data_IF_588636310837
#
_entry.id   IF_588636310837
#
_cell.length_a   1.000
_cell.length_b   1.000
_cell.length_c   1.000
_cell.angle_alpha   90.00
_cell.angle_beta   90.00
_cell.angle_gamma   90.00
#
_symmetry.space_group_name_H-M   'P 1'
#
loop_
_entity.id
_entity.type
_entity.pdbx_description
1 polymer ?
#
# COMPACT_ATOMS: atom_id res chain seq x y z
N UNK A 1 -35.56 17.38 -49.27
CA UNK A 1 -35.18 17.22 -48.16
C UNK A 1 -33.40 17.92 -47.75
N UNK A 2 -33.31 18.51 -47.03
CA UNK A 2 -31.98 18.92 -46.74
C UNK A 2 -31.62 18.44 -45.10
N UNK A 3 -30.90 17.19 -44.79
CA UNK A 3 -30.51 17.14 -43.91
C UNK A 3 -29.43 18.44 -43.64
N UNK A 4 -29.95 18.89 -42.30
CA UNK A 4 -29.09 20.11 -41.86
C UNK A 4 -27.94 19.14 -40.75
N UNK A 5 -26.72 18.86 -41.24
CA UNK A 5 -25.40 18.96 -40.26
C UNK A 5 -25.52 19.22 -39.36
N UNK A 6 -26.00 18.69 -38.05
CA UNK A 6 -26.03 19.47 -36.51
C UNK A 6 -24.09 19.07 -36.69
N UNK A 7 -23.19 19.96 -36.55
CA UNK A 7 -22.49 20.20 -36.32
C UNK A 7 -22.21 19.89 -34.20
N UNK A 8 -21.70 18.85 -33.89
CA UNK A 8 -21.61 18.71 -32.85
C UNK A 8 -20.57 19.31 -32.14
N UNK A 9 -20.65 20.03 -30.70
CA UNK A 9 -19.14 20.55 -30.25
C UNK A 9 -18.28 19.82 -29.90
N UNK A 10 -16.85 20.09 -30.30
CA UNK A 10 -15.35 18.90 -30.37
C UNK A 10 -15.83 18.46 -29.05
N UNK A 11 -15.16 16.85 -29.26
CA UNK A 11 -15.07 16.57 -28.06
C UNK A 11 -14.43 17.14 -26.84
N UNK A 12 -14.27 16.94 -25.24
CA UNK A 12 -13.75 17.49 -24.76
C UNK A 12 -12.57 16.54 -24.80
N UNK A 13 -11.31 17.30 -24.45
CA UNK A 13 -9.48 16.16 -24.75
C UNK A 13 -9.53 14.94 -23.90
N UNK A 14 -8.97 14.15 -24.24
CA UNK A 14 -8.51 12.65 -22.86
C UNK A 14 -7.21 12.85 -22.94
N UNK A 15 -6.72 12.17 -21.67
CA UNK A 15 -5.12 11.89 -21.65
C UNK A 15 -4.29 11.82 -22.53
N UNK A 16 -5.01 11.37 -23.92
CA UNK A 16 -3.63 11.34 -24.92
C UNK A 16 -3.53 12.49 -25.77
N UNK A 17 -4.12 13.20 -25.32
CA UNK A 17 -4.45 14.89 -25.71
C UNK A 17 -3.79 16.06 -24.94
N UNK A 18 -4.06 15.84 -23.63
CA UNK A 18 -3.58 16.43 -22.42
C UNK A 18 -2.26 16.30 -21.92
N UNK A 19 -0.82 17.25 -21.86
CA UNK A 19 -0.08 17.27 -20.95
C UNK A 19 0.28 16.19 -20.06
N UNK A 20 1.51 15.18 -20.03
CA UNK A 20 1.57 14.02 -18.98
C UNK A 20 3.07 14.94 -17.84
N UNK A 21 3.42 16.35 -18.07
CA UNK A 21 4.04 16.59 -17.59
C UNK A 21 3.54 18.25 -17.41
N UNK A 22 3.82 18.63 -15.93
CA UNK A 22 4.09 20.49 -15.69
C UNK A 22 5.62 20.95 -16.21
N UNK A 23 6.54 20.33 -16.29
CA UNK A 23 7.92 20.62 -16.42
C UNK A 23 8.61 20.86 -15.09
N UNK A 24 8.12 20.58 -14.24
CA UNK A 24 8.40 20.67 -12.58
C UNK A 24 9.24 19.15 -12.45
N UNK A 25 10.77 19.81 -11.53
CA UNK A 25 11.38 18.61 -11.42
C UNK A 25 10.72 18.08 -9.70
N UNK A 26 10.89 16.75 -10.04
CA UNK A 26 11.02 16.17 -8.50
C UNK A 26 11.32 16.53 -7.36
N UNK A 27 10.85 17.31 -5.92
CA UNK A 27 11.30 17.91 -5.44
C UNK A 27 12.58 17.32 -4.32
N UNK A 28 12.79 15.98 -3.98
CA UNK A 28 13.51 15.38 -3.10
C UNK A 28 13.89 13.76 -3.71
N UNK A 29 15.02 13.05 -2.81
CA UNK A 29 15.15 12.15 -3.13
C UNK A 29 14.56 10.95 -2.48
N UNK A 30 13.52 11.40 -1.73
CA UNK A 30 12.73 10.45 -0.90
C UNK A 30 11.47 9.85 -1.81
N UNK A 31 10.57 11.17 -2.51
CA UNK A 31 9.30 10.60 -3.33
C UNK A 31 9.12 9.75 -3.71
N UNK A 32 9.84 9.33 -4.94
CA UNK A 32 10.08 8.09 -5.11
C UNK A 32 9.93 6.97 -4.82
N UNK A 33 11.03 6.89 -3.83
CA UNK A 33 10.94 5.60 -2.60
C UNK A 33 9.81 5.63 -1.59
N UNK A 34 8.98 6.72 -1.14
CA UNK A 34 8.44 6.77 -1.20
C UNK A 34 6.58 6.44 -1.40
N UNK A 35 6.82 6.82 -2.68
CA UNK A 35 5.61 5.96 -3.29
C UNK A 35 5.58 4.27 -3.66
N UNK A 36 6.74 3.89 -3.94
CA UNK A 36 7.22 2.40 -4.33
C UNK A 36 6.21 2.17 -2.39
N UNK A 37 7.07 2.37 -1.58
CA UNK A 37 6.49 1.40 -0.44
C UNK A 37 5.00 1.84 0.06
N UNK A 38 4.74 2.47 -0.58
CA UNK A 38 2.64 2.93 -0.16
C UNK A 38 2.44 1.87 -1.04
N UNK A 39 2.92 1.69 -2.76
CA UNK A 39 2.36 1.13 -3.61
C UNK A 39 2.55 -0.60 -3.23
N UNK A 40 3.76 -0.74 -2.80
CA UNK A 40 4.19 -2.38 -2.51
C UNK A 40 3.37 -2.80 -1.37
N UNK A 41 3.36 -1.99 -0.63
CA UNK A 41 2.80 -2.49 0.82
C UNK A 41 1.25 -2.54 0.91
N UNK A 42 0.62 -1.83 0.10
CA UNK A 42 -0.58 -2.11 0.40
C UNK A 42 -1.50 -2.57 -0.94
N UNK A 43 -0.75 -2.87 -2.00
CA UNK A 43 -1.15 -4.17 -2.95
C UNK A 43 -1.96 -5.45 -2.76
N UNK A 44 -1.62 -6.10 -1.32
CA UNK A 44 -2.40 -7.27 -1.23
C UNK A 44 -3.39 -6.83 -0.61
N UNK A 45 -3.92 -5.98 -0.34
CA UNK A 45 -5.13 -5.33 0.27
C UNK A 45 -5.82 -4.76 -0.84
N UNK A 46 -5.46 -4.61 -1.70
CA UNK A 46 -6.26 -3.84 -2.80
C UNK A 46 -6.84 -4.90 -3.90
N UNK A 47 -5.83 -6.26 -3.75
CA UNK A 47 -6.03 -7.34 -5.08
C UNK A 47 -6.89 -8.07 -4.41
N UNK A 48 -7.57 -7.53 -2.82
CA UNK A 48 -8.19 -8.64 -1.95
C UNK A 48 -9.63 -7.67 -2.20
N UNK A 49 -9.73 -6.51 -2.59
CA UNK A 49 -11.01 -5.36 -2.40
C UNK A 49 -11.24 -5.25 -3.77
N UNK A 50 -10.32 -5.50 -4.47
CA UNK A 50 -10.75 -5.35 -6.12
C UNK A 50 -9.92 -7.34 -6.88
N UNK A 51 -10.83 -8.22 -6.53
CA UNK A 51 -10.27 -9.41 -7.06
C UNK A 51 -10.22 -10.01 -8.76
N UNK A 52 -11.06 -8.41 -9.75
CA UNK A 52 -11.12 -7.56 -10.48
C UNK A 52 -9.97 -7.01 -11.15
N UNK A 53 -9.05 -6.91 -10.66
CA UNK A 53 -8.02 -5.73 -10.70
C UNK A 53 -8.26 -4.68 -11.22
N UNK A 54 -9.73 -3.68 -10.97
CA UNK A 54 -10.49 -2.92 -11.42
C UNK A 54 -9.79 -1.61 -9.82
N UNK A 55 -9.08 -1.16 -9.86
CA UNK A 55 -8.44 -0.31 -9.48
C UNK A 55 -6.96 0.87 -10.37
N UNK A 56 -7.00 1.64 -10.13
CA UNK A 56 -5.68 2.55 -10.30
C UNK A 56 -4.80 3.45 -9.14
N UNK A 57 -3.50 3.09 -9.15
CA UNK A 57 -2.68 4.12 -8.32
C UNK A 57 -2.02 4.91 -9.27
N UNK A 58 -1.56 6.73 -8.95
CA UNK A 58 -1.14 7.41 -9.76
C UNK A 58 0.32 7.65 -9.20
N UNK A 59 1.10 8.08 -9.18
CA UNK A 59 2.20 8.62 -8.30
C UNK A 59 3.18 9.55 -9.26
N UNK A 60 2.98 11.40 -8.93
CA UNK A 60 3.02 12.20 -9.52
C UNK A 60 3.07 12.45 -10.91
N UNK A 61 1.62 12.56 -10.90
CA UNK A 61 0.45 12.02 -12.29
C UNK A 61 -0.60 13.39 -12.14
N UNK A 62 -0.81 14.17 -12.76
CA UNK A 62 -1.49 14.70 -13.05
C UNK A 62 -3.02 14.36 -12.73
N UNK A 63 -3.75 15.08 -11.93
CA UNK A 63 -5.53 15.03 -12.11
C UNK A 63 -5.94 16.05 -13.00
N UNK A 64 -6.21 15.61 -13.95
CA UNK A 64 -6.93 17.14 -14.61
C UNK A 64 -8.68 17.16 -14.44
N UNK A 65 -8.68 18.62 -13.73
CA UNK A 65 -10.38 18.66 -12.88
C UNK A 65 -11.07 19.85 -13.73
N UNK A 66 -10.56 20.47 -14.90
CA UNK A 66 -11.08 21.11 -15.83
C UNK A 66 -10.08 21.47 -16.94
N UNK A 67 -10.80 21.81 -18.20
CA UNK A 67 -10.25 22.11 -19.24
C UNK A 67 -9.55 23.77 -18.98
N UNK A 68 -8.43 23.98 -19.32
CA UNK A 68 -7.79 25.38 -19.66
C UNK A 68 -6.70 25.56 -20.37
N UNK A 69 -6.32 26.86 -20.70
CA UNK A 69 -5.39 26.96 -21.62
C UNK A 69 -4.25 28.01 -21.05
N UNK A 70 -3.38 27.54 -20.58
CA UNK A 70 -2.62 25.80 -20.99
C UNK A 70 -3.04 24.89 -20.19
N UNK A 71 -3.00 23.97 -20.70
CA UNK A 71 -3.78 23.09 -19.73
C UNK A 71 -3.62 22.45 -18.35
N UNK A 72 -2.84 22.63 -18.02
CA UNK A 72 -2.02 22.00 -16.80
C UNK A 72 -2.62 23.13 -15.75
N UNK A 73 -2.72 24.37 -15.95
CA UNK A 73 -3.41 25.20 -14.95
C UNK A 73 -4.98 24.72 -14.59
N UNK A 74 -5.44 23.30 -15.12
CA UNK A 74 -6.67 22.69 -14.81
C UNK A 74 -6.29 21.28 -14.31
N UNK A 75 -4.69 21.32 -13.83
CA UNK A 75 -4.28 19.76 -13.18
C UNK A 75 -3.96 19.86 -12.02
N UNK A 76 -3.70 19.18 -10.88
CA UNK A 76 -3.48 18.81 -9.55
C UNK A 76 -2.76 17.13 -9.68
N UNK A 77 -1.02 18.10 -8.98
CA UNK A 77 -0.79 16.47 -9.65
C UNK A 77 -0.29 15.89 -7.73
N UNK A 78 -0.74 15.17 -7.01
CA UNK A 78 -0.60 14.41 -5.96
C UNK A 78 0.79 13.32 -6.04
N UNK A 79 1.59 13.74 -5.10
CA UNK A 79 2.85 12.66 -4.82
C UNK A 79 2.59 11.28 -5.21
N UNK A 80 1.08 10.95 -4.64
CA UNK A 80 0.93 9.54 -4.50
C UNK A 80 -0.99 9.60 -4.68
N UNK A 81 -2.17 8.94 -5.14
CA UNK A 81 -3.16 8.64 -4.75
C UNK A 81 -3.77 7.07 -5.26
N UNK A 82 -4.58 7.15 -4.98
CA UNK A 82 -5.59 5.48 -5.22
C UNK A 82 -6.86 5.69 -5.80
N UNK A 83 -7.39 5.21 -6.78
CA UNK A 83 -8.86 5.39 -7.32
C UNK A 83 -9.54 4.02 -7.55
N UNK A 84 -10.65 3.35 -6.82
CA UNK A 84 -11.15 2.66 -6.64
C UNK A 84 -11.91 2.29 -8.15
N UNK A 85 -12.79 1.41 -8.21
CA UNK A 85 -13.26 0.75 -9.73
C UNK A 85 -13.21 1.50 -11.54
N UNK A 86 -12.16 1.55 -11.24
CA UNK A 86 -11.61 2.14 -12.46
C UNK A 86 -10.45 1.20 -13.10
N UNK A 87 -10.53 0.79 -14.66
CA UNK A 87 -9.61 -0.67 -15.14
C UNK A 87 -8.51 0.11 -15.02
N UNK A 88 -7.54 -0.99 -15.01
CA UNK A 88 -5.95 -0.48 -14.81
C UNK A 88 -5.39 0.00 -15.88
N UNK A 89 -6.09 0.13 -17.37
CA UNK A 89 -5.71 0.79 -18.72
C UNK A 89 -6.67 1.19 -19.01
N UNK A 90 -6.51 2.60 -19.75
CA UNK A 90 -7.99 3.28 -20.36
C UNK A 90 -7.87 2.65 -21.51
N UNK A 91 -8.81 2.30 -21.93
CA UNK A 91 -9.30 1.47 -23.23
C UNK A 91 -8.05 0.88 -24.01
N UNK A 92 -7.57 -0.01 -23.52
CA UNK A 92 -6.14 -0.53 -23.23
C UNK A 92 -4.99 0.23 -23.75
N UNK A 93 -4.87 1.00 -22.96
CA UNK A 93 -3.88 2.15 -23.00
C UNK A 93 -3.32 2.33 -21.79
N UNK A 94 -2.11 3.09 -21.51
CA UNK A 94 -1.53 3.25 -20.42
C UNK A 94 -1.75 4.94 -19.75
N UNK A 95 -2.49 5.51 -18.94
CA UNK A 95 -2.87 6.25 -18.37
C UNK A 95 -1.57 7.42 -18.43
N UNK A 96 -1.59 8.30 -19.55
CA UNK A 96 -0.45 9.39 -18.80
C UNK A 96 -1.21 10.51 -17.88
N UNK A 97 -2.35 10.68 -17.62
CA UNK A 97 -2.97 11.49 -16.27
C UNK A 97 -4.43 10.51 -16.51
N UNK A 98 -4.88 11.61 -15.45
CA UNK A 98 -6.43 10.86 -14.70
C UNK A 98 -7.10 12.14 -15.27
N UNK A 99 -7.93 12.33 -15.77
CA UNK A 99 -9.03 13.18 -16.47
C UNK A 99 -10.58 12.80 -15.96
N UNK A 100 -10.90 13.58 -14.45
CA UNK A 100 -11.48 13.29 -14.02
C UNK A 100 -13.38 13.60 -14.68
N UNK A 101 -13.64 14.45 -16.04
CA UNK A 101 -14.67 14.25 -16.41
C UNK A 101 -14.85 13.37 -17.48
N UNK A 102 -13.98 12.40 -17.75
CA UNK A 102 -13.75 11.20 -18.29
C UNK A 102 -14.17 9.89 -17.44
N UNK A 103 -13.43 10.00 -16.59
CA UNK A 103 -13.50 8.73 -15.84
C UNK A 103 -15.26 8.74 -14.59
N UNK A 104 -15.38 10.19 -14.08
CA UNK A 104 -16.23 10.10 -13.60
C UNK A 104 -15.96 9.35 -11.98
N UNK A 105 -14.93 9.32 -11.51
CA UNK A 105 -14.62 8.35 -10.18
C UNK A 105 -13.62 9.25 -9.89
N UNK A 106 -13.54 10.07 -8.35
CA UNK A 106 -12.70 10.74 -7.75
C UNK A 106 -11.30 9.64 -6.99
N UNK A 107 -10.11 9.94 -6.81
CA UNK A 107 -9.39 9.19 -6.07
C UNK A 107 -10.38 9.38 -4.69
N UNK A 108 -10.10 7.59 -4.24
CA UNK A 108 -10.42 7.71 -2.44
C UNK A 108 -9.72 8.58 -1.45
N UNK A 109 -8.20 8.62 -1.85
CA UNK A 109 -7.42 8.83 -1.28
C UNK A 109 -6.08 9.61 -1.90
N UNK A 110 -5.79 10.75 -1.24
CA UNK A 110 -4.13 11.30 -2.00
C UNK A 110 -3.62 11.84 -1.27
N UNK A 111 -1.86 11.40 -1.31
CA UNK A 111 -1.03 12.05 -0.44
C UNK A 111 -0.03 12.87 -0.96
N UNK A 112 0.39 13.90 -0.15
CA UNK A 112 1.80 14.72 -0.57
C UNK A 112 2.60 14.77 0.09
N UNK A 113 3.97 14.66 -0.17
CA UNK A 113 5.26 14.65 0.38
C UNK A 113 5.53 16.15 0.47
N UNK A 114 5.58 16.71 1.35
CA UNK A 114 5.45 17.83 1.46
C UNK A 114 7.36 18.31 1.73
N UNK A 115 7.99 19.05 0.93
CA UNK A 115 9.59 18.96 1.01
C UNK A 115 9.50 20.06 1.72
N UNK A 116 8.63 21.21 2.33
CA UNK A 116 8.71 22.63 2.98
C UNK A 116 7.98 22.26 4.21
N UNK A 117 7.32 23.22 4.72
CA UNK A 117 6.28 23.15 5.96
C UNK A 117 4.79 22.90 5.36
N UNK A 118 4.74 22.03 4.13
CA UNK A 118 3.61 21.98 3.78
C UNK A 118 2.30 23.14 3.48
N UNK A 119 2.80 24.73 3.58
CA UNK A 119 2.02 25.66 3.32
C UNK A 119 1.53 25.41 1.56
N UNK A 120 1.95 24.81 0.84
CA UNK A 120 1.43 24.62 -0.54
C UNK A 120 0.60 23.67 -0.50
N UNK A 121 0.76 22.89 0.14
CA UNK A 121 -0.53 21.47 0.23
C UNK A 121 -1.56 21.68 1.13
N UNK A 122 -1.36 23.08 2.04
CA UNK A 122 -2.57 23.30 2.54
C UNK A 122 -2.81 24.69 2.46
N UNK A 123 -2.68 25.29 1.04
CA UNK A 123 -3.34 26.47 0.31
C UNK A 123 -4.79 26.03 -0.22
N UNK A 124 -6.03 26.66 0.65
CA UNK A 124 -7.23 26.37 0.59
C UNK A 124 -7.40 27.83 -0.14
N UNK A 125 -6.96 28.68 -1.00
CA UNK A 125 -7.43 29.50 -2.12
C UNK A 125 -8.43 29.14 -3.13
N UNK A 126 -9.41 30.28 -2.89
CA UNK A 126 -10.43 29.86 -3.78
C UNK A 126 -10.05 30.07 -5.27
N UNK A 127 -10.67 29.37 -6.44
CA UNK A 127 -10.85 29.72 -8.04
C UNK A 127 -11.43 31.01 -7.76
N UNK A 128 -10.94 32.20 -8.72
CA UNK A 128 -11.64 33.48 -8.73
C UNK A 128 -11.40 34.03 -10.24
N UNK A 129 -12.39 34.01 -10.53
CA UNK A 129 -12.14 34.62 -11.49
C UNK A 129 -12.74 36.00 -11.85
N UNK A 130 -11.70 37.02 -12.20
CA UNK A 130 -11.67 38.59 -12.59
C UNK A 130 -12.48 39.23 -13.65
N UNK A 131 -12.93 40.43 -13.24
CA UNK A 131 -13.78 40.69 -14.67
C UNK A 131 -12.85 41.01 -16.13
N UNK A 132 -12.12 40.82 -16.33
CA UNK A 132 -10.95 40.93 -17.27
C UNK A 132 -10.65 38.86 -17.65
N UNK A 133 -11.64 38.41 -17.17
CA UNK A 133 -11.52 37.26 -17.87
C UNK A 133 -9.57 36.18 -16.93
N UNK A 134 -9.33 36.79 -16.60
CA UNK A 134 -7.84 36.25 -15.49
C UNK A 134 -8.52 34.95 -14.33
N UNK A 135 -8.44 34.29 -14.40
CA UNK A 135 -8.44 33.18 -13.34
C UNK A 135 -7.09 33.33 -12.54
N UNK A 136 -7.63 33.32 -10.92
CA UNK A 136 -6.19 32.83 -10.24
C UNK A 136 -5.78 30.70 -10.06
N UNK A 137 -4.74 30.87 -10.15
CA UNK A 137 -4.79 29.66 -9.88
C UNK A 137 -5.27 28.83 -8.51
N UNK A 138 -6.22 28.36 -8.23
CA UNK A 138 -6.44 27.58 -7.18
C UNK A 138 -5.60 26.99 -6.06
N UNK A 139 -5.62 27.22 -4.57
CA UNK A 139 -5.01 26.08 -4.07
C UNK A 139 -5.23 24.58 -4.07
N UNK A 140 -4.28 23.89 -3.89
CA UNK A 140 -4.38 22.21 -3.79
C UNK A 140 -5.54 21.97 -2.73
N UNK A 141 -5.00 22.37 -1.74
CA UNK A 141 -6.35 22.28 -0.51
C UNK A 141 -7.46 22.19 -1.04
N UNK A 142 -7.87 23.63 -1.49
CA UNK A 142 -9.35 23.72 -2.17
C UNK A 142 -9.70 22.83 -3.40
N UNK A 143 -8.94 23.22 -4.56
CA UNK A 143 -9.11 21.57 -5.21
C UNK A 143 -9.85 20.57 -4.77
N UNK A 144 -8.72 19.69 -3.88
CA UNK A 144 -9.02 18.35 -3.52
C UNK A 144 -10.52 18.24 -2.43
N UNK A 145 -10.92 19.62 -1.73
CA UNK A 145 -11.58 19.58 -1.11
C UNK A 145 -12.89 20.14 -1.26
N UNK A 146 -12.96 20.79 -2.70
CA UNK A 146 -14.11 21.35 -3.10
C UNK A 146 -14.47 21.03 -4.81
N UNK A 147 -13.63 20.21 -5.48
CA UNK A 147 -14.08 20.08 -6.88
C UNK A 147 -13.72 18.56 -6.60
N UNK A 148 -12.66 18.22 -6.46
CA UNK A 148 -12.88 16.84 -6.83
C UNK A 148 -13.26 15.40 -5.72
N UNK A 149 -13.17 16.21 -4.70
CA UNK A 149 -13.92 15.92 -3.36
C UNK A 149 -13.26 14.32 -2.41
N UNK A 150 -11.94 14.16 -2.71
CA UNK A 150 -11.27 13.61 -2.76
C UNK A 150 -11.41 12.96 -0.96
N UNK A 151 -11.78 11.43 -1.04
CA UNK A 151 -12.74 11.21 0.52
C UNK A 151 -11.42 11.22 2.11
N UNK A 152 -9.83 11.01 1.45
CA UNK A 152 -9.24 11.41 2.25
C UNK A 152 -8.57 11.85 1.62
N UNK A 153 -7.40 12.80 2.26
CA UNK A 153 -6.01 14.07 2.05
C UNK A 153 -5.15 13.76 2.84
N UNK A 154 -3.96 13.07 2.89
CA UNK A 154 -3.13 13.04 3.79
C UNK A 154 -1.49 13.97 2.98
N UNK A 155 -0.99 14.69 4.15
CA UNK A 155 0.09 15.87 3.86
C UNK A 155 0.98 14.99 4.75
N UNK A 156 1.92 14.69 4.55
CA UNK A 156 3.13 14.28 4.90
C UNK A 156 4.20 15.44 5.05
N UNK A 157 4.76 16.07 6.32
CA UNK A 157 6.08 16.90 6.33
C UNK A 157 7.02 16.12 6.34
N UNK A 158 7.86 16.00 4.99
CA UNK A 158 9.20 14.73 5.53
C UNK A 158 10.40 15.18 6.56
N UNK A 159 10.51 16.63 6.07
CA UNK A 159 12.21 16.98 7.01
C UNK A 159 10.78 17.27 8.49
N UNK A 160 10.32 17.45 8.92
CA UNK A 160 9.61 17.82 10.13
C UNK A 160 9.40 16.31 10.59
N UNK A 161 9.01 15.18 10.09
CA UNK A 161 8.40 13.78 10.42
C UNK A 161 7.01 14.41 10.95
N UNK A 162 6.15 15.25 10.31
CA UNK A 162 4.49 15.32 10.50
C UNK A 162 3.63 14.58 9.62
N UNK A 163 2.59 14.48 9.73
CA UNK A 163 1.57 13.69 9.01
C UNK A 163 0.23 14.58 9.56
N UNK A 164 -0.25 14.99 8.98
CA UNK A 164 -1.86 15.18 9.24
C UNK A 164 -2.60 14.58 7.61
N UNK A 165 -3.48 14.17 8.45
CA UNK A 165 -4.89 13.43 7.74
C UNK A 165 -6.51 14.44 7.67
N UNK A 166 -6.81 14.73 6.61
CA UNK A 166 -8.11 15.08 6.51
C UNK A 166 -8.90 14.20 6.21
N UNK A 167 -10.01 14.20 6.09
CA UNK A 167 -11.29 13.19 6.10
C UNK A 167 -11.98 13.95 4.82
N UNK A 168 -12.96 14.11 4.36
CA UNK A 168 -14.02 15.25 3.57
C UNK A 168 -15.49 14.51 4.07
N UNK A 169 -16.06 15.61 5.04
CA UNK A 169 -17.15 15.19 5.78
C UNK A 169 -17.93 16.39 5.89
N UNK A 170 -19.42 16.18 5.58
CA UNK A 170 -20.08 17.21 5.38
C UNK A 170 -19.69 18.34 4.74
N UNK A 171 -19.28 18.16 3.35
CA UNK A 171 -19.14 18.95 2.19
C UNK A 171 -17.53 19.95 2.71
N UNK A 172 -16.73 19.56 3.59
CA UNK A 172 -15.51 20.41 3.99
C UNK A 172 -14.07 19.21 4.50
N UNK A 173 -13.15 19.54 4.45
CA UNK A 173 -12.29 18.46 5.21
C UNK A 173 -12.01 18.82 6.79
N UNK A 174 -12.13 17.67 7.54
CA UNK A 174 -12.06 17.82 8.74
C UNK A 174 -11.13 17.25 9.49
N UNK A 175 -9.82 17.34 9.79
CA UNK A 175 -8.51 16.65 10.42
C UNK A 175 -8.64 15.66 11.38
N UNK A 176 -7.96 14.76 10.74
CA UNK A 176 -8.52 13.41 11.72
C UNK A 176 -7.38 13.86 13.19
N UNK A 177 -8.00 12.82 14.39
CA UNK A 177 -6.98 12.71 15.25
C UNK A 177 -6.59 11.03 15.10
N UNK A 178 -5.31 11.08 15.34
CA UNK A 178 -4.72 9.76 15.23
C UNK A 178 -5.14 8.79 16.27
N UNK A 179 -5.45 7.82 16.20
CA UNK A 179 -5.40 6.56 16.92
C UNK A 179 -4.46 6.61 17.72
N UNK A 180 -4.67 5.99 19.12
CA UNK A 180 -3.78 5.40 20.34
C UNK A 180 -1.92 4.74 19.59
N UNK A 181 -2.22 4.32 18.76
CA UNK A 181 -1.18 4.36 18.15
C UNK A 181 -0.65 5.20 17.12
N UNK A 182 -0.96 6.09 17.13
CA UNK A 182 -0.07 7.51 16.05
C UNK A 182 -0.71 7.32 14.97
N UNK A 183 -1.58 6.53 14.01
CA UNK A 183 -2.10 5.91 12.68
C UNK A 183 -3.53 7.18 13.01
N UNK A 184 -4.01 7.30 11.58
CA UNK A 184 -4.92 7.59 11.20
C UNK A 184 -5.83 6.32 10.28
N UNK A 185 -7.06 5.62 10.96
CA UNK A 185 -7.49 4.86 10.15
C UNK A 185 -8.26 5.58 8.61
N UNK A 186 -8.02 4.50 7.55
CA UNK A 186 -8.63 4.66 6.60
C UNK A 186 -9.96 3.69 6.39
N UNK A 187 -10.95 3.61 7.12
CA UNK A 187 -11.82 2.98 7.08
C UNK A 187 -12.01 2.15 5.92
N UNK A 188 -12.71 2.70 4.37
CA UNK A 188 -13.02 2.12 3.30
C UNK A 188 -11.72 1.29 2.72
N UNK A 189 -10.48 1.45 3.04
CA UNK A 189 -9.01 0.48 2.70
C UNK A 189 -9.22 -0.60 3.76
N UNK A 190 -9.75 -0.82 4.79
CA UNK A 190 -9.62 -1.18 6.06
C UNK A 190 -7.92 -0.86 6.79
N UNK A 191 -7.72 -0.06 6.37
CA UNK A 191 -6.16 -0.04 6.94
C UNK A 191 -5.96 1.10 7.32
N UNK A 192 -4.40 1.57 8.35
CA UNK A 192 -4.33 2.52 8.89
C UNK A 192 -2.89 3.47 7.83
N UNK A 193 -3.14 4.38 8.68
CA UNK A 193 -1.75 5.16 7.67
C UNK A 193 -0.82 5.67 8.70
N UNK A 194 0.24 5.81 9.01
CA UNK A 194 1.25 6.28 9.84
C UNK A 194 2.79 6.72 9.76
N UNK A 195 3.70 7.18 10.42
CA UNK A 195 4.84 7.36 10.34
C UNK A 195 5.87 5.96 10.64
N UNK A 196 6.45 5.30 10.70
CA UNK A 196 7.32 4.39 10.80
C UNK A 196 9.05 4.75 10.49
N UNK A 197 9.34 4.63 11.82
CA UNK A 197 11.13 5.00 11.71
C UNK A 197 11.84 3.83 11.11
N UNK A 198 12.79 3.75 10.02
CA UNK A 198 13.82 2.38 9.51
C UNK A 198 14.12 2.83 8.42
N UNK A 199 14.83 1.44 7.39
CA UNK A 199 15.77 1.99 6.78
C UNK A 199 15.29 1.43 5.19
N UNK A 200 15.46 2.05 4.33
CA UNK A 200 14.57 1.76 3.22
C UNK A 200 16.05 1.98 2.24
N UNK A 201 16.07 1.45 1.22
CA UNK A 201 16.65 1.98 0.19
C UNK A 201 18.21 2.66 0.56
N UNK A 202 18.30 2.10 1.89
CA UNK A 202 20.04 3.09 2.41
C UNK A 202 19.57 3.71 3.00
N UNK A 203 18.28 4.73 2.76
CA UNK A 203 18.31 5.80 4.00
C UNK A 203 17.36 5.57 5.58
N UNK A 204 17.54 6.28 6.16
CA UNK A 204 17.01 5.65 7.59
C UNK A 204 16.37 7.26 7.68
N UNK A 205 15.26 7.00 7.80
CA UNK A 205 14.20 8.08 8.51
C UNK A 205 13.09 8.06 9.17
N UNK A 206 11.84 8.69 9.06
CA UNK A 206 10.54 8.75 8.93
C UNK A 206 9.87 8.19 7.18
N UNK A 207 9.21 6.49 7.16
CA UNK A 207 8.80 6.69 5.82
C UNK A 207 6.84 6.89 6.65
N UNK A 208 6.45 6.81 5.51
CA UNK A 208 4.80 6.79 5.40
C UNK A 208 4.45 5.63 4.87
N UNK A 209 3.91 4.96 5.89
CA UNK A 209 3.48 3.66 5.79
C UNK A 209 1.89 2.87 6.30
N UNK A 210 2.11 1.91 5.77
CA UNK A 210 0.49 1.21 6.31
C UNK A 210 0.18 0.55 6.89
N UNK A 211 -0.57 -0.09 8.02
CA UNK A 211 -0.61 -1.00 8.59
C UNK A 211 -2.35 -1.84 8.70
N UNK A 212 -2.37 -2.74 9.32
CA UNK A 212 -3.45 -3.53 9.29
C UNK A 212 -4.93 -2.90 10.26
N UNK A 213 -5.94 -3.06 10.34
CA UNK A 213 -6.57 -2.53 11.86
C UNK A 213 -6.47 -3.13 12.76
N UNK A 214 -5.58 -4.01 12.89
CA UNK A 214 -4.83 -4.92 14.14
C UNK A 214 -3.18 -4.26 14.43
N UNK A 215 -3.03 -2.91 13.84
CA UNK A 215 -1.75 -2.62 14.12
C UNK A 215 -0.37 -3.36 13.62
N UNK A 216 -1.02 -4.42 12.68
CA UNK A 216 0.78 -5.03 11.71
C UNK A 216 0.99 -4.55 10.95
N UNK A 217 2.01 -3.83 10.45
CA UNK A 217 2.96 -3.32 9.34
C UNK A 217 2.54 -4.23 8.51
N UNK A 218 2.03 -3.45 7.55
CA UNK A 218 1.85 -3.60 5.99
C UNK A 218 3.35 -4.03 5.26
N UNK A 219 3.92 -5.09 4.80
CA UNK A 219 4.84 -5.29 4.38
C UNK A 219 4.95 -5.03 3.12
N UNK A 220 6.33 -4.41 2.31
CA UNK A 220 6.49 -4.22 1.40
C UNK A 220 7.27 -5.74 0.74
N UNK A 221 7.62 -6.18 -0.63
CA UNK A 221 7.86 -7.22 -1.25
C UNK A 221 8.51 -8.06 -0.49
N UNK A 222 9.96 -7.48 -0.79
CA UNK A 222 11.34 -7.68 0.10
C UNK A 222 10.99 -8.37 2.13
N UNK A 223 10.36 -7.59 2.16
CA UNK A 223 10.29 -7.71 3.56
C UNK A 223 9.30 -9.12 3.94
N UNK A 224 8.16 -9.33 2.99
CA UNK A 224 7.71 -10.34 2.77
C UNK A 224 8.61 -11.68 2.38
N UNK A 225 9.27 -11.44 1.71
CA UNK A 225 9.96 -12.31 0.87
C UNK A 225 11.11 -12.97 1.96
N UNK A 226 11.71 -12.25 2.61
CA UNK A 226 12.27 -12.10 4.03
C UNK A 226 11.94 -13.14 5.29
N UNK A 227 10.48 -12.59 5.83
CA UNK A 227 9.98 -12.86 6.76
C UNK A 227 9.26 -14.93 6.48
N UNK A 228 8.94 -14.90 5.03
CA UNK A 228 9.22 -16.51 4.52
C UNK A 228 10.25 -16.85 4.10
N UNK A 229 11.17 -16.68 3.68
CA UNK A 229 12.86 -17.46 3.64
C UNK A 229 12.82 -17.76 5.31
N UNK A 230 12.88 -17.19 7.00
CA UNK A 230 13.05 -17.18 7.77
C UNK A 230 12.06 -18.49 8.82
N UNK A 231 10.78 -18.16 7.98
CA UNK A 231 9.73 -19.39 8.54
C UNK A 231 10.49 -20.75 7.67
N UNK A 232 10.54 -20.70 6.21
CA UNK A 232 11.07 -21.67 5.75
C UNK A 232 12.10 -22.60 6.43
N UNK A 233 13.39 -21.43 6.97
CA UNK A 233 14.19 -22.13 7.67
C UNK A 233 14.18 -22.62 8.97
N UNK A 234 12.84 -21.59 9.68
CA UNK A 234 12.52 -22.32 11.25
C UNK A 234 12.10 -23.56 10.80
N UNK A 235 11.16 -24.33 9.99
CA UNK A 235 10.84 -25.42 9.41
C UNK A 235 11.47 -26.47 9.55
N UNK A 236 12.57 -26.19 8.64
CA UNK A 236 13.56 -27.04 8.33
C UNK A 236 14.09 -27.35 9.52
N UNK A 237 14.63 -26.59 10.37
CA UNK A 237 15.70 -27.03 11.53
C UNK A 237 14.46 -28.01 12.71
N UNK A 238 13.29 -27.24 12.73
CA UNK A 238 12.39 -28.54 13.41
C UNK A 238 11.90 -29.84 13.03
N UNK A 239 11.65 -29.69 11.60
CA UNK A 239 11.99 -31.16 10.89
C UNK A 239 12.80 -32.08 10.83
N UNK A 240 14.68 -31.26 10.83
CA UNK A 240 15.68 -31.80 11.04
C UNK A 240 15.78 -32.81 11.96
N UNK A 241 15.22 -31.80 13.70
CA UNK A 241 15.45 -31.90 15.39
C UNK A 241 14.33 -32.88 15.10
N UNK A 242 13.54 -33.10 15.07
CA UNK A 242 12.25 -34.12 15.48
C UNK A 242 13.08 -35.50 14.47
N UNK A 243 13.38 -35.47 13.15
CA UNK A 243 14.03 -36.33 12.29
C UNK A 243 15.36 -36.99 13.72
N UNK A 244 16.09 -36.29 14.03
CA UNK A 244 17.29 -36.93 15.23
C UNK A 244 16.77 -37.47 16.12
N UNK A 245 15.52 -36.48 16.64
CA UNK A 245 15.02 -37.38 18.10
C UNK A 245 14.37 -39.01 18.03
N UNK A 246 13.46 -39.06 16.22
CA UNK A 246 13.12 -40.46 16.40
C UNK A 246 14.55 -41.20 15.87
N UNK A 247 15.44 -40.75 15.33
CA UNK A 247 16.46 -41.71 14.91
C UNK A 247 17.49 -42.11 16.28
N UNK A 248 17.71 -41.56 17.40
CA UNK A 248 18.12 -41.48 18.55
C UNK A 248 17.03 -42.45 19.57
N UNK A 249 15.47 -42.54 19.22
CA UNK A 249 14.47 -43.29 19.88
C UNK A 249 15.10 -44.54 18.95
N UNK A 250 14.81 -44.44 18.03
CA UNK A 250 15.23 -45.73 17.68
C UNK A 250 15.90 -46.79 17.89
N UNK A 251 17.22 -45.97 17.68
CA UNK A 251 19.00 -46.50 18.18
C UNK A 251 18.43 -47.06 19.60
N UNK A 252 18.29 -46.36 20.55
CA UNK A 252 17.87 -46.82 21.96
C UNK A 252 16.83 -47.94 21.89
N UNK A 253 15.73 -48.18 21.34
CA UNK A 253 14.83 -49.18 21.63
C UNK A 253 15.86 -50.64 20.91
N UNK A 254 16.29 -50.15 19.85
CA UNK A 254 17.62 -51.60 19.07
C UNK A 254 18.33 -51.86 20.08
N UNK A 255 18.89 -50.93 20.50
CA UNK A 255 19.60 -51.29 21.94
C UNK A 255 19.36 -52.30 22.97
N UNK A 256 18.08 -51.47 23.59
CA UNK A 256 17.57 -51.98 24.78
C UNK A 256 16.54 -53.70 24.12
N UNK A 257 16.31 -53.88 22.96
CA UNK A 257 15.91 -54.71 22.44
C UNK A 257 17.18 -56.24 22.07
N UNK A 258 18.65 -56.02 21.88
CA UNK A 258 19.42 -56.48 21.99
C UNK A 258 20.40 -57.23 23.39
N UNK A 259 19.71 -56.05 24.41
CA UNK A 259 20.16 -56.38 25.63
C UNK A 259 19.22 -57.03 26.46
N UNK A 260 17.75 -56.86 25.83
CA UNK A 260 16.53 -58.07 26.56
C UNK A 260 17.23 -59.71 25.67
N UNK A 261 17.61 -59.35 24.53
CA UNK A 261 17.64 -60.87 23.63
C UNK A 261 18.90 -61.31 24.85
N UNK A 262 20.05 -61.06 24.96
CA UNK A 262 21.37 -61.49 25.79
C UNK A 262 21.05 -61.70 26.95
N UNK A 263 20.54 -60.85 27.21
CA UNK A 263 19.81 -61.80 29.02
C UNK A 263 18.92 -62.46 28.95
N UNK A 264 18.04 -62.87 28.04
CA UNK A 264 16.91 -63.86 27.68
C UNK A 264 17.91 -65.39 27.77
N UNK A 265 18.95 -65.08 26.74
CA UNK A 265 19.65 -66.16 26.29
C UNK A 265 20.58 -66.59 27.43
N UNK A 266 21.23 -65.33 28.44
CA UNK A 266 21.92 -66.00 29.38
C UNK A 266 21.00 -66.35 30.33
N UNK A 267 19.62 -66.30 30.50
CA UNK A 267 18.49 -66.96 31.73
C UNK A 267 18.21 -68.29 31.48
N UNK A 268 18.22 -68.71 30.12
CA UNK A 268 18.14 -70.03 29.35
C UNK A 268 19.33 -70.99 29.43
N UNK A 269 20.53 -70.29 29.38
CA UNK A 269 21.71 -71.34 29.47
C UNK A 269 22.05 -71.56 30.89
N UNK A 270 21.37 -70.71 31.77
CA UNK A 270 21.17 -70.75 33.97
C UNK A 270 19.84 -71.97 33.85
N UNK A 271 18.82 -72.21 32.86
CA UNK A 271 17.82 -73.15 33.24
C UNK A 271 17.00 -72.38 34.00
N UNK A 272 16.90 -71.36 33.08
CA UNK A 272 15.57 -70.34 33.84
C UNK A 272 15.01 -70.22 32.56
N UNK A 273 14.17 -69.89 32.66
CA UNK A 273 13.04 -69.94 31.70
C UNK A 273 12.59 -67.90 31.84
N UNK A 274 12.85 -66.91 30.73
CA UNK A 274 12.67 -65.87 31.15
C UNK A 274 11.07 -65.75 30.22
N UNK A 275 10.51 -66.33 30.16
CA UNK A 275 9.11 -65.96 29.70
C UNK A 275 7.97 -66.61 30.77
N UNK A 276 8.74 -67.41 31.46
CA UNK A 276 7.85 -67.82 32.95
C UNK A 276 6.94 -67.06 33.61
N UNK A 277 7.12 -66.06 33.65
CA UNK A 277 6.21 -64.81 34.95
C UNK A 277 6.19 -65.56 36.13
N UNK A 278 7.08 -66.26 36.68
CA UNK A 278 7.32 -67.27 38.46
C UNK A 278 8.03 -66.26 38.84
N UNK A 279 7.97 -65.09 39.59
CA UNK A 279 8.68 -64.68 40.91
C UNK A 279 7.79 -65.35 41.75
N UNK A 280 8.34 -66.34 42.19
CA UNK A 280 8.31 -67.13 43.84
C UNK A 280 8.60 -65.91 44.84
#
# INVERSE_FOLDING_TARGET
MTQTKIDLPPAFPDHTQLPESDGTFVKNFQEHPQSIILTDSIGPVLQQLHPDGDYAIGQDCGIYWRETEPPEKGAEAPDWFYVPNVPPLLNGEIRRSYVLWRELMAPMIALEFASGNGDEERDATPLSVWAEGETTKPGKFWVYERIIRIPYYGICEVKNSKLEVYNWLNFYYQKLQPNERGHYPITPLGVELGLWHGTYQNQTQYWLRWWDSEGNLLLIGEERAQLERQRAEQERQRAEQERQRAEQEHQRAEQAEQKAARLAERLRAMGIDPDSGQIE
#
